data_IF_043288491985
#
_entry.id   IF_043288491985
#
_cell.length_a   1.000
_cell.length_b   1.000
_cell.length_c   1.000
_cell.angle_alpha   90.00
_cell.angle_beta   90.00
_cell.angle_gamma   90.00
#
_symmetry.space_group_name_H-M   'P 1'
#
loop_
_entity.id
_entity.type
_entity.pdbx_description
1 polymer ?
#
# COMPACT_ATOMS: atom_id res chain seq x y z
N UNK A 1 0.36 12.90 -11.66
CA UNK A 1 0.54 11.77 -11.53
C UNK A 1 1.65 11.50 -10.27
N UNK A 2 2.00 12.16 -10.34
CA UNK A 2 3.22 12.29 -9.39
C UNK A 2 2.77 12.59 -7.68
N UNK A 3 1.65 13.39 -7.60
CA UNK A 3 1.07 13.67 -6.25
C UNK A 3 0.79 12.80 -5.89
N UNK A 4 -0.23 11.54 -6.92
CA UNK A 4 -1.03 10.41 -6.84
C UNK A 4 0.54 9.38 -6.38
N UNK A 5 1.33 9.23 -6.52
CA UNK A 5 2.22 8.23 -6.75
C UNK A 5 2.59 8.42 -4.88
N UNK A 6 2.47 9.66 -4.59
CA UNK A 6 3.40 9.80 -3.30
C UNK A 6 2.21 9.92 -2.45
N UNK A 7 1.06 10.31 -2.59
CA UNK A 7 -0.51 9.55 -1.90
C UNK A 7 -0.38 7.89 -2.05
N UNK A 8 -0.11 7.21 -2.70
CA UNK A 8 -0.19 5.44 -2.42
C UNK A 8 0.96 5.24 -2.45
N UNK A 9 2.43 5.28 -2.61
CA UNK A 9 3.30 4.46 -2.39
C UNK A 9 3.47 4.30 -0.58
N UNK A 10 3.37 2.94 -0.06
CA UNK A 10 3.19 2.78 1.43
C UNK A 10 5.21 3.20 1.80
N UNK A 11 5.15 3.31 3.03
CA UNK A 11 6.61 3.74 3.97
C UNK A 11 6.77 2.72 4.60
N UNK A 12 5.52 2.04 4.73
CA UNK A 12 5.81 0.45 5.81
C UNK A 12 5.35 -0.45 5.21
N UNK A 13 5.17 -1.54 5.46
CA UNK A 13 4.59 -2.54 5.10
C UNK A 13 4.43 -3.86 6.16
N UNK A 14 4.02 -4.86 6.62
CA UNK A 14 4.05 -5.47 7.29
C UNK A 14 4.29 -7.39 7.24
N UNK A 15 5.55 -7.68 7.48
CA UNK A 15 6.39 -9.19 7.43
C UNK A 15 5.88 -9.84 8.08
N UNK A 16 5.63 -11.01 8.01
CA UNK A 16 5.53 -12.08 8.68
C UNK A 16 6.44 -12.62 9.53
N UNK A 17 6.85 -13.15 10.66
CA UNK A 17 8.00 -13.70 11.35
C UNK A 17 7.39 -15.05 12.26
N UNK A 18 8.49 -15.56 11.97
CA UNK A 18 8.16 -17.00 13.29
C UNK A 18 8.81 -16.86 14.23
N UNK A 19 8.69 -16.55 15.41
CA UNK A 19 9.04 -16.77 16.97
C UNK A 19 8.35 -17.87 17.90
N UNK A 20 9.01 -18.35 18.41
CA UNK A 20 8.41 -19.65 19.52
C UNK A 20 7.33 -20.24 19.14
N UNK A 21 7.10 -20.65 17.63
CA UNK A 21 5.88 -21.30 17.43
C UNK A 21 4.93 -20.39 16.80
N UNK A 22 4.77 -19.27 17.03
CA UNK A 22 3.65 -18.01 16.72
C UNK A 22 4.47 -17.15 15.34
N UNK A 23 2.97 -17.01 14.99
CA UNK A 23 3.56 -16.29 13.35
C UNK A 23 3.21 -14.85 13.77
N UNK A 24 4.23 -13.39 13.95
CA UNK A 24 3.88 -12.01 13.81
C UNK A 24 3.82 -11.30 12.76
N UNK A 25 3.10 -10.43 12.32
CA UNK A 25 3.59 -9.41 11.68
C UNK A 25 4.30 -8.55 11.81
N UNK A 26 5.16 -7.85 11.47
CA UNK A 26 5.53 -6.84 12.15
C UNK A 26 6.19 -6.37 10.96
N UNK A 27 5.76 -4.80 11.41
CA UNK A 27 6.17 -3.60 10.28
C UNK A 27 7.84 -3.16 9.80
N UNK A 28 7.94 -3.12 8.74
CA UNK A 28 9.45 -2.80 8.24
C UNK A 28 9.30 -1.61 7.99
N UNK A 29 10.56 -0.93 7.16
CA UNK A 29 10.19 0.26 6.30
C UNK A 29 10.63 -0.57 4.97
N UNK A 30 9.80 0.51 4.37
CA UNK A 30 9.68 0.26 2.46
C UNK A 30 11.15 0.75 1.64
N UNK A 31 12.27 -0.13 1.21
CA UNK A 31 12.86 0.65 0.58
C UNK A 31 12.39 1.49 -1.39
N UNK A 32 13.11 2.55 -0.85
CA UNK A 32 12.35 3.32 -2.16
C UNK A 32 11.92 2.23 -3.76
N UNK A 33 12.73 1.56 -3.45
CA UNK A 33 12.35 1.19 -5.47
C UNK A 33 10.81 0.49 -5.46
N UNK A 34 11.22 -0.28 -3.87
CA UNK A 34 10.17 -0.88 -3.82
C UNK A 34 8.71 -0.13 -3.07
N UNK A 35 8.63 0.84 -3.01
CA UNK A 35 7.56 2.03 -2.71
C UNK A 35 6.64 1.96 -3.88
N UNK A 36 7.79 2.42 -4.94
CA UNK A 36 7.08 2.75 -6.46
C UNK A 36 6.66 1.51 -6.97
N UNK A 37 7.19 0.22 -7.04
CA UNK A 37 6.80 -0.46 -7.47
C UNK A 37 5.40 -0.97 -7.06
N UNK A 38 4.99 -0.71 -5.68
CA UNK A 38 4.15 -1.36 -5.00
C UNK A 38 2.97 -0.27 -5.54
N UNK A 39 3.33 1.07 -5.50
CA UNK A 39 2.75 2.34 -5.71
C UNK A 39 1.83 2.08 -7.06
N UNK A 40 2.60 1.38 -7.92
CA UNK A 40 2.31 1.53 -9.21
C UNK A 40 1.38 0.14 -9.44
N UNK A 41 2.09 -1.01 -8.89
CA UNK A 41 1.37 -2.25 -9.12
C UNK A 41 0.10 -2.07 -8.13
N UNK A 42 -0.38 -0.98 -7.05
CA UNK A 42 -1.92 -0.85 -6.82
C UNK A 42 -2.57 0.30 -7.08
N UNK A 43 -1.76 0.83 -7.95
CA UNK A 43 -2.93 1.73 -8.51
C UNK A 43 -3.63 0.94 -10.50
N UNK A 44 -2.40 -0.09 -10.61
CA UNK A 44 -2.83 -0.69 -11.51
C UNK A 44 -4.19 -2.10 -11.16
N UNK A 45 -3.95 -2.56 -10.20
CA UNK A 45 -4.89 -3.62 -9.57
C UNK A 45 -5.94 -2.63 -9.33
N UNK A 46 -6.09 -1.74 -8.56
CA UNK A 46 -7.55 -1.08 -8.09
C UNK A 46 -8.24 -0.29 -9.28
N UNK A 47 -7.44 -0.41 -10.39
CA UNK A 47 -7.95 0.53 -11.99
C UNK A 47 -8.26 -0.76 -12.37
N UNK A 48 -7.90 -1.66 -12.53
CA UNK A 48 -8.77 -3.10 -13.02
C UNK A 48 -10.43 -3.37 -13.04
N UNK A 49 -10.36 -2.96 -11.04
CA UNK A 49 -11.59 -2.89 -10.56
C UNK A 49 -13.17 -2.15 -10.68
N UNK A 50 -12.23 -1.08 -11.14
CA UNK A 50 -13.49 0.32 -11.56
C UNK A 50 -14.39 -0.17 -12.91
N UNK A 51 -14.71 0.73 -12.92
CA UNK A 51 -16.55 0.33 -13.51
C UNK A 51 -16.51 1.20 -15.20
N UNK A 52 -15.64 1.70 -15.28
CA UNK A 52 -15.22 2.61 -16.46
C UNK A 52 -14.49 1.41 -17.65
N UNK A 53 -15.48 2.38 -18.68
CA UNK A 53 -15.41 0.89 -20.18
C UNK A 53 -13.52 1.22 -20.54
N UNK A 54 -12.89 1.91 -20.05
CA UNK A 54 -12.04 1.34 -20.96
C UNK A 54 -10.43 1.41 -19.92
N UNK A 55 -9.31 0.94 -20.22
CA UNK A 55 -8.46 0.43 -18.73
C UNK A 55 -8.09 1.82 -18.73
N UNK A 56 -7.62 2.83 -20.21
CA UNK A 56 -7.11 4.04 -19.61
C UNK A 56 -8.37 4.84 -19.17
N UNK A 57 -9.19 4.41 -19.12
CA UNK A 57 -10.30 5.78 -18.21
C UNK A 57 -10.45 4.81 -17.05
N UNK A 58 -10.03 3.83 -16.49
CA UNK A 58 -9.87 3.75 -15.28
C UNK A 58 -8.52 4.34 -14.83
N UNK A 59 -7.58 4.17 -15.13
CA UNK A 59 -6.51 4.36 -15.09
C UNK A 59 -6.16 5.52 -14.79
N UNK A 60 -7.31 6.85 -15.42
CA UNK A 60 -7.18 7.90 -15.35
C UNK A 60 -7.87 8.62 -14.12
N UNK A 61 -8.93 7.82 -13.63
CA UNK A 61 -9.90 7.60 -12.54
C UNK A 61 -9.31 7.43 -11.19
N UNK A 62 -8.34 6.48 -10.81
CA UNK A 62 -7.70 6.17 -10.28
C UNK A 62 -6.52 7.07 -9.61
N UNK A 63 -6.11 7.28 -10.54
CA UNK A 63 -4.78 8.26 -10.33
C UNK A 63 -5.24 10.13 -10.14
N UNK A 64 -6.61 10.15 -10.16
CA UNK A 64 -7.00 11.36 -9.86
C UNK A 64 -7.84 10.96 -8.58
N UNK A 65 -8.47 10.20 -8.35
CA UNK A 65 -8.67 9.93 -6.78
C UNK A 65 -7.73 9.96 -5.81
N UNK A 66 -6.47 8.90 -6.43
CA UNK A 66 -5.17 8.97 -5.83
C UNK A 66 -4.53 10.66 -5.16
N UNK A 67 -4.58 11.63 -6.41
CA UNK A 67 -4.46 13.17 -6.11
C UNK A 67 -5.49 13.79 -4.55
N UNK A 68 -6.77 12.99 -4.82
CA UNK A 68 -7.33 13.40 -3.49
C UNK A 68 -7.47 12.73 -2.40
N UNK A 69 -6.29 11.95 -2.17
CA UNK A 69 -6.73 11.08 -1.04
C UNK A 69 -8.04 10.42 -1.20
N UNK A 70 -8.04 9.69 -2.29
CA UNK A 70 -9.24 8.93 -1.86
C UNK A 70 -8.85 7.18 -2.97
N UNK A 71 -9.64 6.56 -3.31
CA UNK A 71 -9.77 5.52 -4.26
C UNK A 71 -9.07 3.81 -3.62
N UNK A 72 -9.40 3.55 -4.53
CA UNK A 72 -8.78 1.93 -3.81
C UNK A 72 -7.27 1.72 -3.60
N UNK A 73 -6.45 2.28 -4.36
CA UNK A 73 -5.27 2.45 -4.33
C UNK A 73 -4.50 3.26 -2.93
N UNK A 74 -5.25 4.53 -2.65
CA UNK A 74 -4.88 4.83 -1.45
C UNK A 74 -5.36 4.37 -0.21
N UNK A 75 -6.67 3.91 -0.55
CA UNK A 75 -6.99 2.61 0.74
C UNK A 75 -6.37 1.81 0.93
N UNK A 76 -5.66 1.37 0.22
CA UNK A 76 -4.74 0.34 0.07
C UNK A 76 -2.95 0.29 1.24
N UNK A 77 -3.55 1.60 0.91
CA UNK A 77 -1.69 3.01 1.59
C UNK A 77 -2.43 2.56 2.84
N UNK A 78 -3.80 2.80 2.98
CA UNK A 78 -3.89 3.03 4.35
C UNK A 78 -4.26 2.17 5.67
N UNK A 79 -4.78 1.31 4.88
CA UNK A 79 -5.07 -0.20 5.21
C UNK A 79 -3.66 -0.77 5.84
N UNK A 80 -2.57 -0.80 4.80
CA UNK A 80 -1.37 -1.08 5.04
C UNK A 80 -0.55 -0.41 6.50
N UNK A 81 -0.78 0.45 6.49
CA UNK A 81 -0.32 1.65 7.37
C UNK A 81 -0.70 1.54 8.53
N UNK A 82 -2.07 1.61 8.44
CA UNK A 82 -2.78 0.81 9.77
C UNK A 82 -2.22 -0.59 10.37
N UNK A 83 -2.49 -1.56 9.31
CA UNK A 83 -1.95 -2.94 10.12
C UNK A 83 -0.65 -2.36 10.40
N UNK A 84 0.62 -2.27 9.80
CA UNK A 84 1.76 -1.79 10.81
C UNK A 84 1.69 -0.68 11.94
N UNK A 85 1.16 0.16 12.20
CA UNK A 85 0.61 0.54 13.25
C UNK A 85 0.30 -0.62 14.48
N UNK A 86 -0.70 -1.20 13.92
CA UNK A 86 -1.58 -2.20 15.23
C UNK A 86 -0.54 -3.49 15.28
N UNK A 87 0.16 -3.05 14.42
CA UNK A 87 1.46 -4.44 14.95
C UNK A 87 2.83 -3.79 15.51
N UNK A 88 2.87 -2.91 15.44
CA UNK A 88 4.28 -1.81 15.49
C UNK A 88 4.75 -2.56 17.20
N UNK A 89 4.00 -2.89 18.17
CA UNK A 89 4.42 -3.51 19.13
C UNK A 89 5.41 -4.79 18.97
N UNK A 90 4.67 -5.74 17.78
CA UNK A 90 5.74 -6.81 17.86
C UNK A 90 7.06 -6.86 17.11
N UNK A 91 7.41 -5.40 16.73
CA UNK A 91 9.03 -4.74 16.47
C UNK A 91 9.50 -4.90 17.65
N UNK A 92 9.50 -4.83 18.84
CA UNK A 92 10.20 -4.80 19.77
C UNK A 92 10.19 -6.12 20.30
N UNK A 93 9.98 -7.11 19.80
CA UNK A 93 10.51 -8.42 20.09
C UNK A 93 12.16 -8.98 19.55
N UNK A 94 12.54 -8.16 18.95
CA UNK A 94 13.84 -8.61 18.41
C UNK A 94 13.96 -9.96 17.50
N UNK A 95 14.16 -9.74 16.31
CA UNK A 95 14.43 -10.97 15.95
C UNK A 95 16.10 -11.04 15.49
#
# INVERSE_FOLDING_TARGET
FEQAMENVMPQLEVKARRVGGATYQVPIEVRPERRQTLGLRWITTYSRNRSERTMRERLAGEIMDAVNSTGGAFKKREDTHKMAEANKAFAHYRW
#
